data_IF_901379014823
#
_entry.id   IF_901379014823
#
_cell.length_a   1.000
_cell.length_b   1.000
_cell.length_c   1.000
_cell.angle_alpha   90.00
_cell.angle_beta   90.00
_cell.angle_gamma   90.00
#
_symmetry.space_group_name_H-M   'P 1'
#
loop_
_entity.id
_entity.type
_entity.pdbx_description
1 polymer ?
#
# COMPACT_ATOMS: atom_id res chain seq x y z
N UNK A 1 -64.33 -14.17 18.91
CA UNK A 1 -62.94 -15.25 18.59
C UNK A 1 -61.99 -13.92 17.72
N UNK A 2 -61.56 -13.50 18.41
CA UNK A 2 -60.53 -12.85 17.26
C UNK A 2 -59.11 -13.30 17.29
N UNK A 3 -58.59 -13.11 16.31
CA UNK A 3 -57.32 -13.77 15.58
C UNK A 3 -56.40 -12.56 15.47
N UNK A 4 -55.38 -12.62 16.78
CA UNK A 4 -54.38 -11.92 16.84
C UNK A 4 -53.02 -12.40 15.46
N UNK A 5 -53.06 -10.89 14.30
CA UNK A 5 -51.72 -11.65 13.47
C UNK A 5 -50.94 -10.68 14.16
N UNK A 6 -49.45 -11.48 14.19
CA UNK A 6 -47.92 -11.28 14.78
C UNK A 6 -47.64 -10.91 13.13
N UNK A 7 -47.10 -9.60 13.06
CA UNK A 7 -46.64 -8.87 11.93
C UNK A 7 -45.03 -8.56 12.07
N UNK A 8 -44.33 -9.89 11.82
CA UNK A 8 -43.02 -9.88 11.83
C UNK A 8 -42.42 -8.80 10.45
N UNK A 9 -42.11 -7.78 10.59
CA UNK A 9 -41.08 -6.79 9.67
C UNK A 9 -40.19 -7.62 9.41
N UNK A 10 -39.79 -7.98 8.13
CA UNK A 10 -38.43 -8.37 7.39
C UNK A 10 -37.85 -7.38 7.31
N UNK A 11 -37.08 -6.56 7.60
CA UNK A 11 -36.05 -5.61 7.04
C UNK A 11 -34.87 -6.43 6.47
N UNK A 12 -35.77 -6.21 4.86
CA UNK A 12 -34.32 -6.66 3.76
C UNK A 12 -33.71 -5.18 3.41
N UNK A 13 -32.74 -5.52 4.38
CA UNK A 13 -31.61 -4.35 4.29
C UNK A 13 -30.61 -5.26 2.62
N UNK A 14 -30.94 -4.04 1.34
CA UNK A 14 -30.16 -4.26 0.59
C UNK A 14 -28.66 -4.29 0.25
N UNK A 15 -28.37 -5.65 0.09
CA UNK A 15 -26.41 -5.77 0.23
C UNK A 15 -26.35 -4.80 -1.45
N UNK A 16 -26.47 -3.73 -1.13
CA UNK A 16 -25.44 -3.18 -2.40
C UNK A 16 -23.98 -3.61 -2.17
N UNK A 17 -23.35 -4.13 -3.53
CA UNK A 17 -22.22 -4.46 -3.22
C UNK A 17 -21.05 -3.35 -3.75
N UNK A 18 -20.43 -3.13 -2.04
CA UNK A 18 -19.18 -1.83 -2.43
C UNK A 18 -18.43 -1.91 -3.81
N UNK A 19 -18.42 -1.45 -4.70
CA UNK A 19 -17.64 -0.71 -5.53
C UNK A 19 -16.65 -0.38 -4.92
N UNK A 20 -15.39 -1.82 -4.73
CA UNK A 20 -13.90 -1.43 -4.74
C UNK A 20 -13.21 -0.19 -6.03
N UNK A 21 -12.42 0.44 -5.10
CA UNK A 21 -12.11 1.22 -5.62
C UNK A 21 -10.59 1.64 -5.81
N UNK A 22 -9.61 1.86 -6.57
CA UNK A 22 -8.33 2.14 -6.02
C UNK A 22 -8.08 3.47 -5.52
N UNK A 23 -7.26 3.72 -4.20
CA UNK A 23 -7.21 4.44 -3.34
C UNK A 23 -6.11 5.61 -3.64
N UNK A 24 -5.70 6.78 -4.00
CA UNK A 24 -4.54 7.90 -3.43
C UNK A 24 -4.77 7.84 -2.34
N UNK A 25 -3.15 6.77 -1.91
CA UNK A 25 -2.85 7.37 -0.33
C UNK A 25 -1.66 8.32 -0.56
N UNK A 26 -1.62 9.42 0.50
CA UNK A 26 -1.09 10.33 0.25
C UNK A 26 -0.13 9.87 1.35
N UNK A 27 1.14 9.63 1.30
CA UNK A 27 2.41 9.72 2.04
C UNK A 27 3.10 10.80 3.05
N UNK A 28 3.12 10.64 4.64
CA UNK A 28 3.49 12.14 5.32
C UNK A 28 3.51 11.73 6.70
N UNK A 29 3.27 12.91 7.72
CA UNK A 29 3.60 12.90 8.82
C UNK A 29 2.85 11.42 9.94
N UNK A 30 1.34 11.09 9.52
CA UNK A 30 0.75 10.40 9.41
C UNK A 30 0.41 9.15 8.75
N UNK A 31 1.01 9.11 7.75
CA UNK A 31 1.12 7.49 6.95
C UNK A 31 2.11 7.22 6.23
N UNK A 32 3.02 6.55 6.77
CA UNK A 32 4.45 5.98 6.21
C UNK A 32 4.41 5.49 4.93
N UNK A 33 5.36 5.13 4.31
CA UNK A 33 5.53 4.03 2.91
C UNK A 33 5.23 3.20 3.72
N UNK A 34 5.80 2.48 4.88
CA UNK A 34 5.53 1.34 4.80
C UNK A 34 3.99 1.01 5.35
N UNK A 35 3.43 1.90 6.28
CA UNK A 35 1.76 1.44 6.31
C UNK A 35 1.07 1.60 5.37
N UNK A 36 1.27 2.51 4.52
CA UNK A 36 0.96 2.49 2.69
C UNK A 36 1.10 1.75 1.86
N UNK A 37 1.79 0.50 1.93
CA UNK A 37 2.44 -0.07 0.94
C UNK A 37 1.32 -1.60 2.06
N UNK A 38 1.48 -1.54 3.57
CA UNK A 38 0.74 -2.80 4.44
C UNK A 38 -1.19 -2.03 3.94
N UNK A 39 -1.61 -0.53 4.37
CA UNK A 39 -2.91 -0.17 3.77
C UNK A 39 -3.38 -1.00 2.35
N UNK A 40 -2.80 -0.85 1.48
CA UNK A 40 -2.57 -1.16 0.03
C UNK A 40 -2.74 -2.76 -0.60
N UNK A 41 -1.53 -3.44 0.58
CA UNK A 41 -1.90 -5.16 0.26
C UNK A 41 -2.89 -5.99 1.17
N UNK A 42 -3.45 -4.70 2.64
CA UNK A 42 -4.46 -5.79 3.15
C UNK A 42 -5.99 -5.15 2.93
N UNK A 43 -6.52 -4.07 2.00
CA UNK A 43 -7.28 -3.09 1.79
C UNK A 43 -8.19 -2.70 3.08
N UNK A 44 -7.17 -2.44 3.84
CA UNK A 44 -7.40 -2.15 5.14
C UNK A 44 -6.73 -0.99 5.80
N UNK A 45 -7.70 -0.12 6.63
CA UNK A 45 -6.47 1.17 6.82
C UNK A 45 -5.71 1.01 8.06
N UNK A 46 -4.70 1.70 7.72
CA UNK A 46 -2.97 1.13 9.00
C UNK A 46 -2.86 2.26 9.06
N UNK A 47 -2.30 2.65 10.45
CA UNK A 47 -1.96 4.06 10.92
C UNK A 47 -2.83 5.15 10.29
N UNK A 48 -2.66 6.24 9.79
CA UNK A 48 -3.13 7.27 9.05
C UNK A 48 -3.37 7.02 7.46
N UNK A 49 -3.16 5.80 7.08
CA UNK A 49 -3.29 5.72 5.85
C UNK A 49 -4.63 5.18 5.43
N UNK A 50 -5.43 5.86 4.37
CA UNK A 50 -6.92 5.12 3.85
C UNK A 50 -6.27 3.64 3.07
N UNK A 51 -7.16 2.89 3.10
CA UNK A 51 -7.37 1.73 2.14
C UNK A 51 -8.37 2.14 0.24
N UNK A 52 -7.46 1.13 -0.41
CA UNK A 52 -8.28 1.13 -1.48
C UNK A 52 -8.48 -0.42 -1.60
N UNK A 53 -8.92 -1.13 -2.56
CA UNK A 53 -9.28 -1.83 -2.88
C UNK A 53 -9.17 -2.92 -4.28
N UNK A 54 -8.46 -2.17 -4.67
CA UNK A 54 -7.46 -2.50 -6.14
C UNK A 54 -6.21 -1.38 -6.67
N UNK A 55 -5.59 -1.43 -7.76
CA UNK A 55 -4.42 -1.11 -7.86
C UNK A 55 -4.38 0.73 -7.19
N UNK A 56 -3.54 0.34 -6.11
CA UNK A 56 -3.43 2.09 -5.44
C UNK A 56 -2.11 2.26 -6.10
N UNK A 57 -2.54 3.78 -5.47
CA UNK A 57 -1.43 5.07 -6.08
C UNK A 57 -0.88 5.56 -4.70
N UNK A 58 0.12 5.36 -4.37
CA UNK A 58 1.10 5.80 -3.48
C UNK A 58 1.93 7.18 -3.61
N UNK A 59 1.52 8.65 -3.15
CA UNK A 59 1.94 9.55 -3.41
C UNK A 59 2.69 9.96 -2.53
N UNK A 60 4.22 9.96 -2.80
CA UNK A 60 5.13 10.51 -1.46
C UNK A 60 5.06 12.27 -1.88
N UNK A 61 5.67 12.96 -0.96
CA UNK A 61 5.91 14.51 -1.29
C UNK A 61 7.22 14.61 -1.99
N UNK A 62 7.52 15.64 -3.08
CA UNK A 62 8.81 15.58 -3.73
C UNK A 62 9.72 16.22 -2.68
N UNK A 63 11.07 15.59 -2.80
CA UNK A 63 12.49 16.01 -2.16
C UNK A 63 12.15 15.60 -1.16
N UNK A 64 11.79 14.38 -0.94
CA UNK A 64 11.67 13.15 0.64
C UNK A 64 12.76 12.60 0.18
N UNK A 65 13.56 12.16 1.27
CA UNK A 65 14.38 11.49 1.64
C UNK A 65 13.72 10.48 2.97
N UNK A 66 13.39 9.03 2.30
CA UNK A 66 13.01 7.74 3.34
C UNK A 66 13.90 6.78 3.46
N UNK A 67 14.13 6.83 4.63
CA UNK A 67 15.15 5.95 5.69
C UNK A 67 14.32 4.54 5.95
N UNK A 68 14.77 3.58 5.49
CA UNK A 68 14.11 2.42 6.20
C UNK A 68 15.08 1.39 7.11
N UNK A 69 14.94 1.09 7.75
CA UNK A 69 15.61 -0.05 9.17
C UNK A 69 14.69 -1.38 8.95
N UNK A 70 13.97 -1.90 8.63
CA UNK A 70 13.79 -3.18 7.91
C UNK A 70 12.80 -3.18 6.82
N UNK A 71 12.67 -4.42 5.85
CA UNK A 71 11.76 -4.36 4.85
C UNK A 71 10.36 -4.23 5.29
N UNK A 72 9.80 -3.57 4.10
CA UNK A 72 8.46 -3.32 4.31
C UNK A 72 7.49 -4.71 3.95
N UNK A 73 6.39 -4.73 4.45
CA UNK A 73 5.51 -6.07 3.50
C UNK A 73 6.04 -6.23 2.13
N UNK A 74 5.64 -7.59 2.05
CA UNK A 74 6.00 -8.25 0.66
C UNK A 74 4.79 -7.48 -0.47
N UNK A 75 4.92 -7.10 -1.57
CA UNK A 75 4.05 -6.18 -2.49
C UNK A 75 3.58 -7.43 -3.55
N UNK A 76 2.31 -8.09 -3.30
CA UNK A 76 1.72 -8.99 -3.96
C UNK A 76 0.69 -8.41 -5.26
N UNK A 77 -0.16 -7.45 -5.51
CA UNK A 77 -0.39 -6.62 -5.96
C UNK A 77 -0.14 -5.32 -6.91
N UNK A 78 -1.21 -4.82 -7.69
CA UNK A 78 -0.10 -3.76 -8.31
C UNK A 78 -0.92 -2.86 -7.67
N UNK A 79 0.85 -1.31 -7.60
CA UNK A 79 0.94 -0.52 -7.04
C UNK A 79 1.64 0.58 -7.79
N UNK A 80 1.34 1.61 -7.64
CA UNK A 80 2.10 2.75 -8.50
C UNK A 80 2.34 3.57 -7.05
N UNK A 81 3.83 3.58 -7.21
CA UNK A 81 4.20 4.50 -6.01
C UNK A 81 4.98 5.75 -7.23
N UNK A 82 4.67 7.17 -7.12
CA UNK A 82 4.90 8.24 -7.30
C UNK A 82 5.37 9.31 -6.46
N UNK A 83 5.98 10.25 -7.19
CA UNK A 83 5.79 11.83 -6.02
C UNK A 83 5.01 12.61 -6.72
N UNK A 84 4.53 13.73 -5.76
CA UNK A 84 3.53 14.77 -6.29
C UNK A 84 4.38 15.68 -7.02
N UNK A 85 5.68 16.08 -7.16
CA UNK A 85 6.41 16.89 -7.29
C UNK A 85 7.93 16.63 -7.75
N UNK A 86 8.81 16.90 -8.13
CA UNK A 86 10.50 16.34 -7.96
C UNK A 86 11.07 15.12 -8.07
N UNK A 87 11.55 15.10 -6.98
CA UNK A 87 11.98 13.25 -6.93
C UNK A 87 12.06 13.21 -5.64
N UNK A 88 11.69 11.44 -4.96
CA UNK A 88 12.31 11.00 -3.75
C UNK A 88 13.22 10.20 -3.80
N UNK A 89 13.56 10.40 -2.62
CA UNK A 89 14.75 8.94 -2.33
C UNK A 89 13.94 7.84 -1.58
N UNK A 90 14.01 6.70 -1.63
CA UNK A 90 13.76 5.62 -0.76
C UNK A 90 15.12 4.67 -0.37
N UNK A 91 15.83 4.72 0.53
CA UNK A 91 16.90 3.84 0.76
C UNK A 91 16.92 2.90 2.10
N UNK A 92 17.95 2.02 2.27
CA UNK A 92 18.18 1.50 3.43
C UNK A 92 19.03 2.20 4.32
N UNK A 93 18.89 2.19 5.45
CA UNK A 93 20.00 2.51 6.35
C UNK A 93 20.95 1.61 6.43
N UNK A 94 22.10 2.29 6.12
CA UNK A 94 22.94 1.66 6.02
C UNK A 94 23.61 0.59 7.21
N UNK A 95 23.12 1.13 8.65
CA UNK A 95 23.61 0.27 9.64
C UNK A 95 22.44 -0.92 10.11
N UNK A 96 21.45 -0.45 9.14
CA UNK A 96 19.88 -1.50 9.40
C UNK A 96 20.60 -3.16 8.91
N UNK A 97 20.00 -4.03 9.00
CA UNK A 97 20.06 -5.49 8.48
C UNK A 97 20.18 -5.62 6.95
N UNK A 98 20.13 -6.39 6.29
CA UNK A 98 20.36 -6.48 4.77
C UNK A 98 19.18 -6.70 4.88
N UNK A 99 18.23 -5.90 3.42
CA UNK A 99 17.04 -6.61 3.07
C UNK A 99 16.88 -5.36 1.72
N UNK A 100 15.74 -6.23 0.80
CA UNK A 100 15.07 -6.03 -0.29
C UNK A 100 14.40 -4.61 0.07
N UNK A 101 14.36 -3.74 -1.07
CA UNK A 101 13.74 -2.28 -0.49
C UNK A 101 12.04 -3.08 -0.87
N UNK A 102 12.12 -3.44 -2.91
CA UNK A 102 10.51 -3.77 -2.49
C UNK A 102 10.82 -5.64 -3.35
N UNK A 103 10.02 -6.45 -2.68
CA UNK A 103 10.18 -7.50 -2.46
C UNK A 103 8.57 -7.84 -3.70
N UNK A 104 8.49 -8.21 -4.41
CA UNK A 104 7.22 -8.96 -5.22
C UNK A 104 7.29 -9.87 -5.31
N UNK A 105 5.57 -10.34 -5.76
CA UNK A 105 5.26 -11.62 -5.69
C UNK A 105 5.42 -11.79 -7.33
N UNK A 106 5.58 -12.98 -8.15
CA UNK A 106 5.05 -13.11 -9.84
C UNK A 106 4.39 -12.89 -10.49
N UNK A 107 2.95 -12.19 -9.49
CA UNK A 107 2.07 -11.39 -10.33
C UNK A 107 2.02 -10.21 -9.95
N UNK A 108 2.75 -9.61 -9.00
CA UNK A 108 2.75 -8.33 -8.53
C UNK A 108 3.42 -7.44 -9.57
N UNK A 109 2.80 -5.95 -10.23
CA UNK A 109 3.21 -4.96 -11.05
C UNK A 109 3.52 -3.80 -9.66
N UNK A 110 4.51 -3.49 -9.66
CA UNK A 110 5.08 -2.21 -9.14
C UNK A 110 5.72 -1.29 -10.46
N UNK A 111 4.79 0.30 -10.63
CA UNK A 111 5.35 1.75 -11.51
C UNK A 111 5.89 2.22 -10.01
N UNK A 112 7.54 2.76 -10.75
CA UNK A 112 7.90 3.65 -9.97
C UNK A 112 7.80 5.23 -10.76
N UNK A 113 7.34 6.06 -10.56
CA UNK A 113 7.17 8.00 -11.31
C UNK A 113 8.67 8.03 -10.25
N UNK A 114 9.54 8.87 -10.63
CA UNK A 114 10.14 9.79 -10.09
C UNK A 114 10.88 9.56 -9.03
N UNK A 115 11.12 7.94 -8.44
CA UNK A 115 11.13 7.67 -6.69
C UNK A 115 12.45 7.02 -7.69
N UNK A 116 14.09 7.56 -6.74
CA UNK A 116 15.05 6.54 -6.21
C UNK A 116 15.12 5.65 -5.51
N UNK A 117 16.03 4.16 -5.62
CA UNK A 117 15.60 3.39 -4.78
C UNK A 117 17.30 3.41 -4.53
N UNK A 118 18.28 3.13 -3.36
CA UNK A 118 19.45 3.07 -2.75
C UNK A 118 19.52 2.38 -2.04
N UNK A 119 21.13 1.68 -1.99
CA UNK A 119 21.48 1.13 -0.74
C UNK A 119 20.61 -0.22 -0.38
N UNK A 120 19.32 -0.83 -1.38
CA UNK A 120 18.54 -2.00 -1.23
C UNK A 120 19.86 -3.35 -0.92
N UNK A 121 19.56 -4.62 -1.11
CA UNK A 121 20.27 -5.42 -1.14
C UNK A 121 19.06 -6.47 -1.37
N UNK A 122 19.49 -7.57 -1.91
CA UNK A 122 18.69 -8.47 -2.69
C UNK A 122 19.43 -9.70 -2.45
N UNK A 123 18.98 -11.01 -1.85
CA UNK A 123 19.49 -12.02 -1.43
C UNK A 123 19.33 -13.09 -2.88
N UNK A 124 19.59 -12.42 -4.31
CA UNK A 124 19.48 -13.03 -5.84
C UNK A 124 17.99 -13.88 -5.90
N UNK A 125 17.29 -13.50 -5.35
CA UNK A 125 15.55 -13.93 -5.36
C UNK A 125 15.06 -13.21 -6.26
N UNK A 126 14.11 -14.16 -7.31
CA UNK A 126 13.38 -13.50 -8.69
C UNK A 126 12.25 -12.42 -7.88
N UNK A 127 12.26 -11.06 -8.13
CA UNK A 127 11.08 -10.34 -7.82
C UNK A 127 11.43 -8.96 -6.75
N UNK A 128 13.19 -8.62 -6.56
CA UNK A 128 13.52 -7.74 -5.97
C UNK A 128 14.05 -6.29 -7.28
N UNK A 129 13.39 -5.60 -6.74
CA UNK A 129 13.64 -4.04 -7.50
C UNK A 129 15.25 -3.40 -6.30
N UNK A 130 16.30 -3.43 -7.21
CA UNK A 130 17.39 -2.60 -6.65
C UNK A 130 18.10 -1.80 -7.67
N UNK A 131 18.35 -0.75 -7.10
CA UNK A 131 19.51 0.28 -7.56
C UNK A 131 21.08 0.49 -7.17
N UNK A 132 22.17 0.15 -7.98
CA UNK A 132 23.32 0.34 -6.96
C UNK A 132 23.78 1.31 -6.66
#
# INVERSE_FOLDING_TARGET
>A
MEHKILGAAIMLGALLPATARAATIQIGSSCSIAEAIQAAETDTAVGGCVAGDQADELVIPGGTEEVWTSAPTTISTELTLRTDSGRATIRRDTSAAYFTLFMLTPSAVVTLLDVSLRDGVSDDSAGCVLVP
#
